data_IF_680108311098
#
_entry.id   IF_680108311098
#
_cell.length_a   1.000
_cell.length_b   1.000
_cell.length_c   1.000
_cell.angle_alpha   90.00
_cell.angle_beta   90.00
_cell.angle_gamma   90.00
#
_symmetry.space_group_name_H-M   'P 1'
#
loop_
_entity.id
_entity.type
_entity.pdbx_description
1 polymer ?
#
# COMPACT_ATOMS: atom_id res chain seq x y z
N UNK A 1 10.08 36.71 -7.69
CA UNK A 1 8.77 35.80 -7.37
C UNK A 1 9.39 35.22 -6.39
N UNK A 2 8.17 34.83 -4.78
CA UNK A 2 9.24 34.41 -4.03
C UNK A 2 9.22 32.61 -4.39
N UNK A 3 10.06 31.62 -4.20
CA UNK A 3 10.59 30.28 -4.40
C UNK A 3 9.56 29.59 -3.54
N UNK A 4 8.48 28.69 -4.44
CA UNK A 4 7.81 27.38 -3.79
C UNK A 4 8.61 27.13 -2.39
N UNK A 5 7.54 27.08 -1.43
CA UNK A 5 8.21 26.18 -0.17
C UNK A 5 8.42 24.99 -0.38
N UNK A 6 9.73 24.48 -0.10
CA UNK A 6 10.25 23.27 -0.01
C UNK A 6 9.39 22.17 0.44
N UNK A 7 8.78 20.74 0.36
CA UNK A 7 7.75 20.36 0.81
C UNK A 7 8.03 19.87 2.02
N UNK A 8 9.24 19.64 2.43
CA UNK A 8 10.12 19.13 3.60
C UNK A 8 9.44 20.29 4.76
N UNK A 9 9.58 21.63 4.34
CA UNK A 9 9.37 22.36 5.47
C UNK A 9 8.00 22.53 5.92
N UNK A 10 7.52 21.75 4.66
CA UNK A 10 5.75 21.87 5.09
C UNK A 10 5.83 20.46 5.58
N UNK A 11 6.28 19.70 5.48
CA UNK A 11 6.10 17.99 6.81
C UNK A 11 6.16 18.29 8.06
N UNK A 12 5.39 19.15 8.99
CA UNK A 12 5.45 18.76 10.34
C UNK A 12 5.63 17.75 11.11
N UNK A 13 6.30 17.42 12.31
CA UNK A 13 6.49 16.45 13.42
C UNK A 13 5.75 15.26 13.36
N UNK A 14 4.90 15.31 13.35
CA UNK A 14 4.19 14.37 12.73
C UNK A 14 4.15 13.21 11.73
N UNK A 15 4.63 13.86 10.41
CA UNK A 15 4.79 13.29 9.47
C UNK A 15 6.25 12.59 9.07
N UNK A 16 7.40 12.97 10.06
CA UNK A 16 8.43 13.01 10.17
C UNK A 16 8.37 11.15 11.15
N UNK A 17 7.69 11.51 12.11
CA UNK A 17 7.42 10.65 13.38
C UNK A 17 6.63 9.34 12.35
N UNK A 18 6.16 9.18 11.61
CA UNK A 18 4.94 8.03 10.53
C UNK A 18 5.76 7.26 10.92
N UNK A 19 6.94 7.13 9.82
CA UNK A 19 7.72 5.27 9.55
C UNK A 19 8.28 5.10 11.01
N UNK A 20 8.59 5.44 11.83
CA UNK A 20 8.64 4.92 13.21
C UNK A 20 7.76 4.14 13.76
N UNK A 21 6.47 4.11 13.38
CA UNK A 21 5.75 3.44 14.03
C UNK A 21 5.31 1.57 13.27
N UNK A 22 6.10 1.65 12.16
CA UNK A 22 6.12 0.68 11.08
C UNK A 22 7.37 -0.21 10.93
N UNK A 23 6.99 -1.21 11.16
CA UNK A 23 7.80 -2.61 10.91
C UNK A 23 8.52 -2.11 9.06
N UNK A 24 9.77 -1.60 8.46
CA UNK A 24 9.46 -1.91 7.29
C UNK A 24 10.54 -3.20 6.97
N UNK A 25 10.62 -3.26 5.75
CA UNK A 25 11.01 -4.37 4.85
C UNK A 25 11.75 -4.05 3.85
N UNK A 26 12.63 -4.17 3.32
CA UNK A 26 13.68 -3.62 2.49
C UNK A 26 13.09 -4.65 1.30
N UNK A 27 13.00 -3.71 -0.21
CA UNK A 27 12.56 -4.51 -1.48
C UNK A 27 13.97 -4.91 -1.94
N UNK A 28 14.22 -6.21 -2.46
CA UNK A 28 14.96 -6.83 -2.81
C UNK A 28 15.13 -7.00 -4.64
N UNK A 29 15.55 -7.92 -4.38
CA UNK A 29 16.08 -8.54 -6.74
C UNK A 29 14.46 -9.30 -6.38
N UNK A 30 14.49 -10.32 -5.19
CA UNK A 30 13.41 -11.26 -5.75
C UNK A 30 11.96 -10.53 -5.56
N UNK A 31 12.05 -9.50 -4.21
CA UNK A 31 10.64 -8.90 -4.51
C UNK A 31 10.34 -8.21 -5.78
N UNK A 32 11.45 -7.73 -6.76
CA UNK A 32 10.94 -6.77 -7.84
C UNK A 32 10.62 -8.08 -9.11
N UNK A 33 11.09 -9.37 -8.88
CA UNK A 33 10.97 -9.94 -10.28
C UNK A 33 9.90 -10.81 -10.28
N UNK A 34 9.64 -11.08 -8.49
CA UNK A 34 7.90 -11.53 -8.43
C UNK A 34 6.93 -10.09 -8.94
N UNK A 35 7.46 -8.91 -8.42
CA UNK A 35 6.18 -8.16 -8.69
C UNK A 35 6.00 -7.53 -10.63
N UNK A 36 7.34 -8.25 -11.05
CA UNK A 36 7.20 -7.30 -12.74
C UNK A 36 6.42 -8.68 -13.11
N UNK A 37 6.32 -9.96 -12.37
CA UNK A 37 5.18 -10.93 -12.93
C UNK A 37 3.68 -10.69 -12.73
N UNK A 38 3.70 -10.27 -11.57
CA UNK A 38 2.15 -10.02 -11.09
C UNK A 38 1.56 -8.55 -11.87
N UNK A 39 2.26 -7.86 -12.19
CA UNK A 39 2.38 -6.48 -12.90
C UNK A 39 1.83 -6.67 -14.23
N UNK A 40 2.89 -7.63 -15.05
CA UNK A 40 2.40 -7.93 -16.66
C UNK A 40 0.93 -8.63 -16.52
N UNK A 41 0.70 -9.24 -15.58
CA UNK A 41 -0.26 -10.27 -15.40
C UNK A 41 -1.70 -9.35 -15.28
N UNK A 42 -1.76 -8.51 -14.07
CA UNK A 42 -3.02 -8.06 -13.91
C UNK A 42 -2.84 -6.47 -14.21
N UNK A 43 -1.79 -5.67 -14.64
CA UNK A 43 -2.13 -4.43 -15.16
C UNK A 43 -3.48 -4.53 -16.57
N UNK A 44 -3.11 -5.23 -17.33
CA UNK A 44 -3.81 -5.05 -18.69
C UNK A 44 -5.54 -5.16 -18.12
N UNK A 45 -5.60 -5.83 -17.46
CA UNK A 45 -6.95 -6.40 -17.01
C UNK A 45 -7.89 -5.61 -15.53
N UNK A 46 -7.39 -5.40 -14.60
CA UNK A 46 -7.30 -5.07 -13.26
C UNK A 46 -6.77 -3.36 -12.66
N UNK A 47 -5.75 -2.62 -13.82
CA UNK A 47 -5.01 -1.29 -13.89
C UNK A 47 -3.99 -1.91 -12.35
N UNK A 48 -3.50 -2.88 -12.14
CA UNK A 48 -2.66 -2.88 -11.12
C UNK A 48 -1.17 -2.11 -11.27
N UNK A 49 -0.74 -1.01 -10.58
CA UNK A 49 0.31 -0.61 -10.62
C UNK A 49 1.56 -1.28 -10.34
N UNK A 50 2.79 -0.27 -10.50
CA UNK A 50 4.11 -1.26 -9.85
C UNK A 50 4.02 -1.22 -8.24
N UNK A 51 3.57 -0.46 -7.58
CA UNK A 51 3.84 -0.18 -6.16
C UNK A 51 2.84 -1.22 -5.71
N UNK A 52 1.66 -0.98 -5.98
CA UNK A 52 0.78 -2.52 -5.70
C UNK A 52 1.09 -3.87 -6.05
N UNK A 53 2.30 -3.99 -7.31
CA UNK A 53 2.53 -5.19 -7.17
C UNK A 53 3.65 -5.57 -6.24
N UNK A 54 4.64 -4.01 -6.37
CA UNK A 54 5.73 -4.69 -5.08
C UNK A 54 4.85 -5.16 -3.67
N UNK A 55 4.02 -4.50 -3.39
CA UNK A 55 3.16 -4.60 -1.88
C UNK A 55 2.63 -6.05 -1.76
N UNK A 56 2.25 -6.76 -2.85
CA UNK A 56 1.98 -8.07 -3.10
C UNK A 56 2.76 -8.74 -3.39
N UNK A 57 3.94 -8.94 -4.06
CA UNK A 57 5.24 -9.37 -3.55
C UNK A 57 5.88 -9.43 -2.22
N UNK A 58 5.46 -8.81 -1.80
CA UNK A 58 6.17 -8.22 -0.74
C UNK A 58 5.67 -9.44 0.84
N UNK A 59 4.12 -9.19 0.10
CA UNK A 59 3.08 -9.84 1.46
C UNK A 59 3.22 -11.68 1.11
N UNK A 60 3.48 -11.90 -0.83
CA UNK A 60 3.52 -13.35 -0.87
C UNK A 60 4.99 -13.97 -0.06
N UNK A 61 6.18 -12.67 -0.56
CA UNK A 61 7.01 -13.53 0.18
C UNK A 61 7.32 -13.98 1.97
N UNK A 62 6.68 -12.29 2.45
CA UNK A 62 7.10 -12.58 3.82
C UNK A 62 5.50 -13.52 4.39
N UNK A 63 4.74 -13.98 3.75
CA UNK A 63 3.66 -14.63 4.35
C UNK A 63 2.72 -13.42 5.57
N UNK A 64 2.98 -12.30 5.28
CA UNK A 64 1.80 -11.21 5.88
C UNK A 64 0.69 -11.34 4.99
N UNK A 65 -0.06 -9.97 5.37
CA UNK A 65 -1.29 -9.75 5.01
C UNK A 65 -1.38 -8.20 4.39
N UNK A 66 -1.98 -8.00 3.51
CA UNK A 66 -2.67 -6.59 2.85
C UNK A 66 -3.73 -6.26 3.53
N UNK A 67 -3.75 -5.10 4.29
CA UNK A 67 -4.69 -3.99 4.69
C UNK A 67 -4.78 -2.81 4.03
N UNK A 68 -5.97 -2.83 2.76
CA UNK A 68 -6.61 -2.07 1.82
C UNK A 68 -7.86 -1.47 1.87
N UNK A 69 -8.13 -0.18 1.59
CA UNK A 69 -9.56 0.08 1.93
C UNK A 69 -9.81 -0.07 0.20
N UNK A 70 -8.88 -0.23 -1.01
CA UNK A 70 -9.72 -0.74 -2.18
C UNK A 70 -8.95 -2.09 -2.53
N UNK A 71 -10.58 -3.10 -2.22
CA UNK A 71 -9.92 -4.71 -2.59
C UNK A 71 -9.83 -4.97 -3.92
N UNK A 72 -10.05 -4.19 -4.67
CA UNK A 72 -10.18 -4.19 -6.05
C UNK A 72 -8.95 -4.66 -6.90
N UNK A 73 -7.93 -3.71 -6.39
CA UNK A 73 -6.48 -4.29 -6.71
C UNK A 73 -5.91 -5.42 -6.29
N UNK A 74 -6.52 -6.02 -5.51
CA UNK A 74 -5.72 -7.30 -4.28
C UNK A 74 -6.88 -8.99 -4.72
N UNK A 75 -8.09 -8.02 -4.93
CA UNK A 75 -8.94 -9.06 -5.53
C UNK A 75 -8.78 -10.46 -6.47
N UNK A 76 -7.68 -11.06 -6.44
CA UNK A 76 -7.61 -12.32 -7.43
C UNK A 76 -8.71 -13.02 -7.73
N UNK A 77 -9.94 -13.29 -8.01
CA UNK A 77 -11.09 -13.53 -8.64
C UNK A 77 -11.21 -15.13 -7.55
N UNK A 78 -11.87 -15.25 -6.40
CA UNK A 78 -11.99 -16.73 -6.00
C UNK A 78 -12.16 -17.97 -6.23
N UNK A 79 -10.37 -18.47 -6.70
CA UNK A 79 -9.87 -19.58 -7.33
C UNK A 79 -9.82 -20.28 -5.77
N UNK A 80 -9.97 -19.93 -4.01
CA UNK A 80 -10.02 -21.25 -3.27
C UNK A 80 -8.73 -21.07 -2.48
N UNK A 81 -7.94 -20.35 -2.88
CA UNK A 81 -7.02 -20.12 -2.11
C UNK A 81 -6.68 -18.85 -1.21
N UNK A 82 -6.44 -18.46 -0.40
CA UNK A 82 -6.93 -17.48 1.15
C UNK A 82 -6.15 -16.93 0.29
N UNK A 83 -7.16 -15.61 0.23
CA UNK A 83 -6.76 -14.66 -0.48
C UNK A 83 -5.27 -13.73 -0.08
N UNK A 84 -4.60 -13.40 -0.52
CA UNK A 84 -3.65 -12.14 0.14
C UNK A 84 -4.26 -11.05 0.96
N UNK A 85 -5.12 -10.61 1.10
CA UNK A 85 -6.05 -9.38 1.84
C UNK A 85 -6.74 -10.03 3.17
N UNK A 86 -6.35 -9.91 4.03
CA UNK A 86 -7.20 -10.23 5.28
C UNK A 86 -8.16 -8.84 5.70
N UNK A 87 -9.01 -9.85 5.74
CA UNK A 87 -10.29 -8.91 5.63
C UNK A 87 -10.23 -7.90 7.03
N UNK A 88 -9.89 -6.68 6.53
CA UNK A 88 -10.01 -5.21 7.99
C UNK A 88 -11.26 -5.19 8.02
N UNK A 89 -11.19 -5.24 9.47
CA UNK A 89 -12.73 -5.22 10.38
C UNK A 89 -13.58 -3.49 9.91
N UNK A 90 -12.51 -2.51 9.24
CA UNK A 90 -13.27 -1.69 8.96
C UNK A 90 -13.84 -1.67 7.24
N UNK A 91 -14.92 -1.28 6.92
CA UNK A 91 -15.31 -1.36 5.77
C UNK A 91 -14.26 -0.18 4.83
N UNK A 92 -14.67 -0.48 3.43
CA UNK A 92 -13.68 0.19 2.66
C UNK A 92 -14.69 1.91 2.53
N UNK A 93 -15.77 1.38 2.98
CA UNK A 93 -16.91 2.87 2.97
C UNK A 93 -16.79 3.41 4.60
N UNK A 94 -16.27 2.96 5.48
CA UNK A 94 -15.74 3.95 6.79
C UNK A 94 -15.01 4.97 6.36
N UNK A 95 -15.65 6.39 5.98
CA UNK A 95 -14.63 7.47 6.11
C UNK A 95 -13.10 7.43 7.45
N UNK A 96 -12.19 8.17 6.87
CA UNK A 96 -10.95 8.38 7.73
C UNK A 96 -11.27 9.52 8.98
N UNK A 97 -11.09 8.98 10.27
CA UNK A 97 -11.38 9.95 11.21
C UNK A 97 -10.93 11.03 10.85
N UNK A 98 -11.75 12.18 10.80
CA UNK A 98 -11.05 13.61 10.92
C UNK A 98 -10.39 13.86 11.92
N UNK A 99 -8.97 14.24 12.05
CA UNK A 99 -7.94 14.22 12.54
C UNK A 99 -8.47 16.20 12.75
N UNK A 100 -8.38 16.21 14.57
CA UNK A 100 -9.07 17.25 14.93
C UNK A 100 -8.21 18.67 14.71
N UNK A 101 -8.87 19.72 13.76
CA UNK A 101 -8.36 20.62 13.03
C UNK A 101 -8.33 21.49 15.20
N UNK A 102 -6.82 21.97 15.16
CA UNK A 102 -6.27 22.36 16.88
C UNK A 102 -6.59 24.03 15.97
N UNK A 103 -7.26 24.57 16.78
CA UNK A 103 -7.80 25.99 17.22
C UNK A 103 -6.31 26.66 17.51
#
# INVERSE_FOLDING_TARGET
MPSAPQWRDLEGEPTLLFPSQFQTAPVDQGIVDEADGLHRQWNPSHGLDINDAILAATVMRTGAAIHCLNKMHYDAGSSGEEGLVSRSPRSCDTPFPRVPSHE
#
